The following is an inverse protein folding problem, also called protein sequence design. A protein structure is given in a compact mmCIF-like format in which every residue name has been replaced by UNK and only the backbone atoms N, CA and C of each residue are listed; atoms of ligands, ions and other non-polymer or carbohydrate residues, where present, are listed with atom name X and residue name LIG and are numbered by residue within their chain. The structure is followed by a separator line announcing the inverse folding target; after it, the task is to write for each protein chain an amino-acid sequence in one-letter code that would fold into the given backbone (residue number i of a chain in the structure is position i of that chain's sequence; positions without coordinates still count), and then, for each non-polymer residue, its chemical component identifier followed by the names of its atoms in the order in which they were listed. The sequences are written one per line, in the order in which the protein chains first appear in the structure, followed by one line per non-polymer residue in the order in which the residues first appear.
data_IF_134800629014
#
_entry.id   IF_134800629014
#
_cell.length_a   1.000
_cell.length_b   1.000
_cell.length_c   1.000
_cell.angle_alpha   90.00
_cell.angle_beta   90.00
_cell.angle_gamma   90.00
#
_symmetry.space_group_name_H-M   'P 1'
#
loop_
_entity.id
_entity.type
_entity.pdbx_description
1 polymer ?
#
# COMPACT_ATOMS: atom_id res chain seq x y z
N UNK A 1 18.06 -7.40 13.28
CA UNK A 1 18.03 -8.99 12.66
C UNK A 1 19.32 -9.77 13.12
N UNK A 2 20.06 -10.04 12.62
CA UNK A 2 21.43 -10.68 12.51
C UNK A 2 21.48 -10.77 14.05
N UNK A 3 21.83 -10.11 14.60
CA UNK A 3 22.37 -9.91 16.07
C UNK A 3 21.26 -10.71 16.99
N UNK A 4 20.18 -11.18 16.75
CA UNK A 4 19.09 -11.62 17.81
C UNK A 4 20.00 -12.71 18.66
N UNK A 5 20.27 -13.85 17.67
CA UNK A 5 21.03 -14.90 18.63
C UNK A 5 21.82 -14.83 19.40
N UNK A 6 22.54 -13.48 19.80
CA UNK A 6 23.87 -12.48 20.18
C UNK A 6 22.95 -12.21 21.67
N UNK A 7 22.19 -11.14 21.37
CA UNK A 7 21.47 -10.11 22.06
C UNK A 7 20.92 -11.05 22.93
N UNK A 8 19.93 -12.37 22.80
CA UNK A 8 18.97 -12.64 23.15
C UNK A 8 19.67 -14.22 24.09
N UNK A 9 20.44 -14.55 23.61
CA UNK A 9 21.62 -15.51 23.85
C UNK A 9 21.25 -16.21 25.51
N UNK A 10 21.27 -15.43 26.36
CA UNK A 10 20.22 -15.99 27.77
C UNK A 10 18.84 -17.03 27.60
N UNK A 11 18.28 -16.09 26.89
CA UNK A 11 16.68 -16.84 26.32
C UNK A 11 16.85 -18.10 25.78
N UNK A 12 17.53 -18.31 24.65
CA UNK A 12 18.32 -19.68 24.26
C UNK A 12 18.79 -20.24 24.70
N UNK A 13 19.71 -20.26 25.27
CA UNK A 13 20.41 -21.35 26.54
C UNK A 13 18.88 -21.97 27.48
N UNK A 14 18.55 -21.25 27.95
CA UNK A 14 17.21 -21.90 28.51
C UNK A 14 15.93 -22.34 28.13
N UNK A 15 16.09 -22.23 26.14
CA UNK A 15 15.37 -23.39 25.25
C UNK A 15 14.32 -22.70 24.93
N UNK A 16 14.14 -21.80 24.63
CA UNK A 16 12.81 -20.77 24.19
C UNK A 16 13.54 -20.25 22.89
N UNK A 17 12.58 -20.48 21.80
CA UNK A 17 12.23 -20.47 20.57
C UNK A 17 11.97 -18.78 19.98
N UNK A 18 12.88 -18.24 20.18
CA UNK A 18 12.72 -16.48 19.55
C UNK A 18 13.09 -16.13 18.44
N UNK A 19 11.63 -16.30 17.56
CA UNK A 19 12.19 -15.17 16.25
C UNK A 19 11.80 -14.12 15.88
N UNK A 20 12.47 -13.18 15.28
CA UNK A 20 12.54 -11.54 14.82
C UNK A 20 11.02 -11.81 14.02
N UNK A 21 10.23 -10.75 14.06
CA UNK A 21 8.95 -10.34 12.69
C UNK A 21 9.71 -8.90 12.71
N UNK A 22 10.60 -8.45 12.62
CA UNK A 22 11.08 -7.32 12.17
C UNK A 22 12.53 -7.05 11.90
N UNK A 23 13.17 -6.92 10.80
CA UNK A 23 14.37 -6.93 10.30
C UNK A 23 14.80 -5.90 9.51
N UNK A 24 15.58 -5.25 9.92
CA UNK A 24 16.30 -3.59 8.93
C UNK A 24 17.19 -3.90 8.24
N UNK A 25 17.58 -3.55 6.87
CA UNK A 25 18.88 -3.36 6.39
C UNK A 25 18.74 -2.05 5.57
N UNK A 26 20.34 -1.86 4.98
CA UNK A 26 20.34 -0.70 3.88
C UNK A 26 20.32 -1.46 2.30
N UNK A 27 20.45 -1.00 1.60
CA UNK A 27 20.43 -1.44 0.14
C UNK A 27 20.56 0.05 -0.90
N UNK A 28 20.92 -0.58 -1.75
CA UNK A 28 20.61 0.40 -3.25
C UNK A 28 19.47 -0.09 -4.16
N UNK A 29 18.69 0.63 -4.50
CA UNK A 29 17.36 0.00 -5.53
C UNK A 29 17.51 0.40 -6.89
N UNK A 30 17.43 -0.43 -7.57
CA UNK A 30 17.55 0.31 -9.19
C UNK A 30 16.11 0.48 -9.55
N UNK A 31 15.27 1.38 -9.91
CA UNK A 31 14.42 1.26 -10.20
C UNK A 31 14.22 2.09 -11.64
N UNK A 32 13.90 1.72 -13.06
CA UNK A 32 13.67 2.06 -14.24
C UNK A 32 13.17 3.49 -14.42
N UNK A 33 12.18 3.97 -13.32
CA UNK A 33 11.51 5.33 -13.76
C UNK A 33 12.30 6.28 -13.16
N UNK A 34 13.05 5.77 -12.20
CA UNK A 34 14.19 6.87 -11.62
C UNK A 34 15.23 7.38 -12.39
N UNK A 35 15.53 6.31 -13.54
CA UNK A 35 16.53 6.67 -14.77
C UNK A 35 15.81 7.23 -15.38
N UNK A 36 14.66 7.16 -15.87
CA UNK A 36 13.69 7.75 -16.47
C UNK A 36 13.54 9.93 -16.01
N UNK A 37 13.15 9.76 -14.42
CA UNK A 37 13.32 10.40 -13.81
C UNK A 37 14.61 11.92 -14.47
N UNK A 38 15.47 11.02 -14.23
CA UNK A 38 17.28 11.30 -14.03
C UNK A 38 16.87 11.99 -15.91
N UNK A 39 16.41 11.46 -16.57
CA UNK A 39 16.95 11.61 -18.07
C UNK A 39 16.13 13.03 -18.32
N UNK A 40 14.96 12.97 -17.86
CA UNK A 40 14.20 14.15 -18.38
C UNK A 40 14.58 15.26 -17.28
N UNK A 41 15.47 15.31 -16.73
CA UNK A 41 15.85 16.34 -15.18
C UNK A 41 14.67 16.50 -13.99
N UNK A 42 13.85 15.81 -13.89
CA UNK A 42 13.14 15.85 -12.82
C UNK A 42 13.73 15.45 -11.42
N UNK A 43 14.85 14.32 -11.06
CA UNK A 43 15.86 14.37 -10.73
C UNK A 43 16.91 14.37 -10.71
N UNK A 44 18.06 14.68 -10.02
CA UNK A 44 19.43 15.46 -10.46
C UNK A 44 19.98 14.34 -9.07
N UNK A 45 20.88 13.41 -9.22
CA UNK A 45 21.79 12.42 -8.62
C UNK A 45 22.43 13.79 -7.65
N UNK A 46 22.62 13.39 -6.39
CA UNK A 46 23.29 14.19 -5.11
C UNK A 46 24.68 13.04 -4.62
N UNK A 47 24.58 11.90 -4.82
CA UNK A 47 25.65 11.20 -4.70
C UNK A 47 25.44 10.73 -3.14
N UNK A 48 24.46 11.28 -2.35
CA UNK A 48 23.92 10.67 -1.08
C UNK A 48 22.81 9.83 -1.17
N UNK A 49 21.88 10.34 -1.30
CA UNK A 49 20.39 9.43 -1.18
C UNK A 49 20.14 8.71 -3.08
N UNK A 50 20.61 9.27 -4.14
CA UNK A 50 20.42 9.29 -5.80
C UNK A 50 22.24 9.24 -6.05
N UNK A 51 22.42 8.30 -6.59
CA UNK A 51 24.05 7.81 -7.36
C UNK A 51 23.82 8.65 -8.63
N UNK A 52 24.72 8.68 -9.15
CA UNK A 52 24.94 8.53 -10.56
C UNK A 52 24.65 8.02 -11.94
N UNK A 53 24.61 6.60 -11.33
CA UNK A 53 23.79 5.05 -11.61
C UNK A 53 22.58 4.95 -12.07
N UNK A 54 21.98 6.27 -11.47
CA UNK A 54 20.30 5.95 -10.67
C UNK A 54 20.03 5.17 -9.88
N UNK A 55 21.42 4.36 -8.96
CA UNK A 55 20.64 3.81 -7.92
C UNK A 55 20.63 4.66 -6.66
N UNK A 56 19.27 4.55 -5.85
CA UNK A 56 18.63 5.49 -4.99
C UNK A 56 19.10 4.71 -3.18
N UNK A 57 19.94 5.18 -2.74
CA UNK A 57 20.59 4.65 -1.37
C UNK A 57 18.95 4.81 -0.32
N UNK A 58 18.97 3.63 0.29
CA UNK A 58 17.67 3.11 1.35
C UNK A 58 17.98 2.20 1.74
N UNK A 59 16.89 2.42 3.65
CA UNK A 59 16.86 1.58 4.40
C UNK A 59 15.35 0.77 4.22
N UNK A 60 15.48 -0.22 4.67
CA UNK A 60 14.54 -1.37 4.49
C UNK A 60 13.99 -1.95 6.02
N UNK A 61 12.80 -2.17 6.00
CA UNK A 61 12.41 -2.83 7.34
C UNK A 61 11.20 -3.62 7.00
N UNK A 62 11.37 -4.77 7.03
CA UNK A 62 10.28 -6.01 6.62
C UNK A 62 10.21 -5.90 8.17
N UNK A 63 8.45 -6.73 7.61
CA UNK A 63 7.56 -6.42 9.52
C UNK A 63 6.65 -7.54 9.21
N UNK A 64 6.81 -8.76 9.71
CA UNK A 64 5.54 -9.26 9.57
C UNK A 64 4.57 -8.90 11.53
N UNK A 65 3.43 -8.41 10.93
CA UNK A 65 2.50 -8.26 11.72
C UNK A 65 2.34 -9.02 12.81
N UNK A 66 2.60 -8.86 14.27
CA UNK A 66 1.74 -9.75 15.02
C UNK A 66 0.36 -8.94 16.08
N UNK A 67 -0.02 -9.90 15.86
CA UNK A 67 -1.34 -9.16 16.41
C UNK A 67 -1.88 -9.43 17.94
N UNK A 68 -2.47 -8.85 18.16
CA UNK A 68 -3.15 -8.84 19.62
C UNK A 68 -4.75 -8.61 19.24
N UNK A 69 -4.97 -9.60 19.46
CA UNK A 69 -6.32 -10.38 19.09
C UNK A 69 -7.08 -9.81 20.28
N UNK A 70 -7.33 -9.11 21.44
CA UNK A 70 -8.33 -8.06 21.48
C UNK A 70 -8.47 -7.27 21.46
N UNK A 71 -7.30 -6.28 21.14
CA UNK A 71 -7.37 -4.77 20.52
C UNK A 71 -7.25 -5.12 19.44
N UNK A 72 -7.27 -5.83 18.64
CA UNK A 72 -7.53 -6.17 16.90
C UNK A 72 -8.91 -6.14 16.87
N UNK A 73 -9.84 -6.99 17.77
CA UNK A 73 -11.60 -7.62 18.05
C UNK A 73 -12.05 -5.69 18.09
N UNK A 74 -11.36 -5.22 19.35
CA UNK A 74 -12.02 -3.77 19.58
C UNK A 74 -11.90 -3.07 18.30
N UNK A 75 -10.97 -2.50 17.60
CA UNK A 75 -10.51 -1.86 16.31
C UNK A 75 -11.49 -2.53 15.22
N UNK A 76 -12.10 -3.38 15.31
CA UNK A 76 -13.02 -4.41 13.99
C UNK A 76 -14.59 -4.32 14.80
N UNK A 77 -14.78 -3.34 16.10
CA UNK A 77 -15.82 -3.50 16.73
C UNK A 77 -16.69 -5.08 16.84
N UNK A 78 -15.96 -5.75 17.19
CA UNK A 78 -16.37 -7.34 16.87
C UNK A 78 -15.83 -7.78 18.55
N UNK A 79 -15.91 -9.25 18.98
CA UNK A 79 -15.58 -9.77 20.38
C UNK A 79 -14.97 -10.13 19.78
N UNK A 80 -13.49 -10.52 20.79
CA UNK A 80 -12.72 -11.88 20.48
C UNK A 80 -13.27 -13.14 20.04
N UNK A 81 -13.88 -13.65 20.30
CA UNK A 81 -14.52 -15.05 20.01
C UNK A 81 -15.19 -14.88 18.80
N UNK A 82 -15.47 -13.87 18.60
CA UNK A 82 -15.92 -13.91 16.99
C UNK A 82 -14.83 -13.32 15.78
N UNK A 83 -14.27 -12.66 16.69
CA UNK A 83 -12.87 -12.73 15.60
C UNK A 83 -12.30 -13.88 15.40
N UNK A 84 -12.10 -14.67 16.45
CA UNK A 84 -11.06 -16.02 16.42
C UNK A 84 -11.83 -17.05 15.58
N UNK A 85 -13.10 -16.66 15.71
CA UNK A 85 -14.51 -17.92 15.25
C UNK A 85 -14.17 -18.16 13.71
N UNK A 86 -14.14 -16.34 13.36
CA UNK A 86 -13.65 -15.82 11.77
C UNK A 86 -12.33 -16.53 11.28
N UNK A 87 -11.27 -16.02 11.84
CA UNK A 87 -9.99 -16.24 11.87
C UNK A 87 -10.38 -17.93 11.29
N UNK A 88 -10.47 -18.44 12.20
CA UNK A 88 -10.47 -20.42 12.25
C UNK A 88 -11.47 -20.84 10.90
N UNK A 89 -12.25 -20.13 10.68
CA UNK A 89 -12.81 -20.22 9.40
C UNK A 89 -12.10 -20.27 8.20
N UNK A 90 -11.64 -19.11 8.02
CA UNK A 90 -10.86 -18.33 7.14
C UNK A 90 -9.57 -18.73 6.43
N UNK A 91 -9.37 -19.63 8.03
CA UNK A 91 -7.74 -20.01 7.63
C UNK A 91 -7.95 -21.95 7.22
N UNK A 92 -8.87 -22.64 6.69
CA UNK A 92 -9.90 -23.38 6.59
C UNK A 92 -9.44 -24.34 7.64
N UNK A 93 -9.82 -23.54 9.02
CA UNK A 93 -9.19 -24.47 10.36
C UNK A 93 -7.74 -24.83 10.67
N UNK A 94 -6.92 -24.22 10.16
CA UNK A 94 -5.23 -24.25 10.01
C UNK A 94 -5.24 -23.50 12.13
N UNK A 95 -4.45 -23.73 12.56
CA UNK A 95 -4.14 -23.12 14.10
C UNK A 95 -5.19 -23.27 14.71
N UNK A 96 -5.71 -24.25 15.14
CA UNK A 96 -6.92 -24.98 16.13
C UNK A 96 -5.79 -24.52 17.66
N UNK A 97 -4.96 -25.03 17.86
CA UNK A 97 -4.07 -24.47 18.88
C UNK A 97 -4.41 -23.11 19.55
N UNK A 98 -3.75 -22.29 18.64
CA UNK A 98 -3.76 -20.82 18.56
C UNK A 98 -5.02 -20.11 18.66
N UNK A 99 -6.21 -20.72 18.13
CA UNK A 99 -7.50 -19.99 18.04
C UNK A 99 -8.60 -20.20 18.68
N UNK A 100 -8.35 -21.17 19.12
CA UNK A 100 -9.44 -21.95 20.39
C UNK A 100 -8.72 -21.62 21.57
N UNK A 101 -7.70 -21.70 22.03
CA UNK A 101 -6.83 -21.17 23.30
C UNK A 101 -7.07 -19.79 23.65
N UNK A 102 -7.83 -19.26 24.26
CA UNK A 102 -8.14 -17.98 25.02
C UNK A 102 -7.22 -17.23 25.93
N UNK A 103 -6.09 -18.44 26.47
CA UNK A 103 -5.18 -17.67 27.38
C UNK A 103 -4.27 -17.10 26.03
N UNK A 104 -4.13 -17.89 25.22
CA UNK A 104 -3.38 -17.00 24.13
C UNK A 104 -3.80 -15.43 23.15
N UNK A 105 -3.05 -14.56 23.65
CA UNK A 105 -3.41 -13.30 23.33
C UNK A 105 -2.84 -12.77 21.69
N UNK A 106 -2.06 -13.58 21.66
CA UNK A 106 -1.07 -12.87 20.34
C UNK A 106 -1.51 -13.90 18.75
N UNK A 107 -1.41 -13.33 17.86
CA UNK A 107 -1.98 -14.18 16.22
C UNK A 107 -0.65 -13.82 15.58
N UNK A 108 0.40 -14.63 15.00
CA UNK A 108 1.08 -14.43 14.19
C UNK A 108 0.03 -14.63 12.57
N UNK A 109 -0.20 -14.04 12.32
CA UNK A 109 -1.08 -14.25 10.65
C UNK A 109 -0.58 -14.91 9.95
N UNK A 110 -0.47 -15.93 8.97
CA UNK A 110 -0.30 -16.61 8.06
C UNK A 110 -0.09 -15.58 6.69
N UNK A 111 -1.04 -14.29 6.48
CA UNK A 111 -0.88 -13.64 5.74
C UNK A 111 0.11 -12.71 5.45
N UNK A 112 0.03 -11.98 4.60
CA UNK A 112 1.48 -10.90 4.09
C UNK A 112 1.80 -10.15 4.99
N UNK A 113 3.26 -9.96 5.28
CA UNK A 113 3.97 -9.39 5.97
C UNK A 113 3.82 -7.46 4.83
N UNK A 114 4.61 -7.11 5.47
CA UNK A 114 4.93 -6.21 4.86
C UNK A 114 6.53 -5.47 4.60
N UNK A 115 7.00 -4.60 3.77
CA UNK A 115 8.01 -3.75 3.61
C UNK A 115 7.94 -2.29 3.78
N UNK A 116 8.68 -1.23 4.39
CA UNK A 116 8.97 -0.52 4.52
C UNK A 116 10.27 0.49 3.63
N UNK A 117 10.33 1.13 2.87
CA UNK A 117 11.12 1.47 2.06
C UNK A 117 11.49 3.32 2.68
N UNK A 118 13.13 3.58 2.87
CA UNK A 118 12.95 4.46 3.79
C UNK A 118 13.76 5.40 2.73
N UNK A 119 13.98 6.80 2.40
CA UNK A 119 14.97 7.36 1.69
C UNK A 119 15.32 8.34 2.60
N UNK A 120 16.94 9.13 3.05
CA UNK A 120 17.35 9.81 3.81
C UNK A 120 17.62 8.84 5.55
N UNK A 121 17.30 9.83 6.13
CA UNK A 121 17.61 9.57 8.22
C UNK A 121 16.55 8.96 8.63
N UNK A 122 16.22 7.51 9.11
CA UNK A 122 15.00 6.73 9.59
C UNK A 122 14.84 7.79 10.90
N UNK A 123 16.06 7.99 11.70
CA UNK A 123 15.78 8.79 12.93
C UNK A 123 15.07 10.15 13.06
N UNK A 124 15.16 10.84 12.14
CA UNK A 124 14.22 11.94 11.87
C UNK A 124 12.96 11.75 11.65
N UNK A 125 12.40 10.64 11.46
CA UNK A 125 10.92 10.00 10.97
C UNK A 125 10.17 11.18 12.10
N UNK A 126 10.19 10.66 13.20
CA UNK A 126 9.81 11.03 14.38
C UNK A 126 9.47 12.82 14.54
N UNK A 127 10.45 13.94 13.99
CA UNK A 127 10.28 14.91 14.44
C UNK A 127 9.56 15.90 13.31
N UNK A 128 8.82 16.01 13.28
CA UNK A 128 7.97 17.15 13.25
C UNK A 128 8.04 18.37 12.75
N UNK A 129 9.67 19.07 12.86
CA UNK A 129 10.18 20.13 12.19
C UNK A 129 10.92 19.49 10.61
N UNK A 130 11.12 18.05 10.05
CA UNK A 130 11.47 17.50 9.00
C UNK A 130 10.81 17.29 8.10
N UNK A 131 10.40 17.58 6.87
CA UNK A 131 9.18 17.54 6.09
C UNK A 131 9.49 15.66 6.04
N UNK A 132 8.42 15.02 5.83
CA UNK A 132 8.19 13.65 5.72
C UNK A 132 6.88 13.80 4.29
N UNK A 133 7.81 13.10 3.11
CA UNK A 133 6.87 12.32 2.43
C UNK A 133 6.31 10.40 2.65
N UNK A 134 5.58 10.49 2.29
CA UNK A 134 4.16 8.96 2.73
C UNK A 134 3.77 8.75 1.43
N UNK A 135 3.68 7.15 1.45
CA UNK A 135 2.56 6.27 0.52
C UNK A 135 2.80 5.65 0.94
N UNK A 136 1.58 4.83 1.29
CA UNK A 136 1.32 3.79 1.99
C UNK A 136 0.63 3.03 0.35
N UNK A 137 1.35 1.94 0.02
CA UNK A 137 1.34 0.94 -1.29
C UNK A 137 0.48 -0.21 -0.78
N UNK A 138 -0.61 -0.93 -1.68
CA UNK A 138 -1.20 -2.25 -1.26
C UNK A 138 -0.63 -2.90 -2.95
N UNK A 139 0.10 -4.03 -2.46
CA UNK A 139 0.73 -5.41 -3.97
C UNK A 139 -0.33 -4.74 -4.82
N UNK A 140 0.09 -4.89 -6.11
CA UNK A 140 -0.33 -4.76 -7.48
C UNK A 140 0.76 -6.08 -8.43
N UNK A 141 0.76 -7.28 -8.25
CA UNK A 141 2.13 -7.81 -8.96
C UNK A 141 2.03 -7.65 -10.68
N UNK A 142 0.81 -7.72 -10.90
CA UNK A 142 0.50 -7.37 -12.39
C UNK A 142 1.19 -5.53 -12.60
N UNK A 143 1.21 -4.90 -12.63
CA UNK A 143 1.41 -3.83 -12.42
C UNK A 143 2.69 -3.61 -11.79
N UNK A 144 2.90 -3.45 -10.53
CA UNK A 144 4.40 -3.27 -10.25
C UNK A 144 5.62 -4.13 -10.57
N UNK A 145 5.31 -5.46 -11.25
CA UNK A 145 6.33 -6.27 -11.50
C UNK A 145 6.25 -5.80 -12.91
N UNK A 146 5.23 -6.52 -13.56
CA UNK A 146 5.08 -6.57 -14.92
C UNK A 146 4.48 -5.32 -15.87
N UNK A 147 4.22 -4.09 -15.20
CA UNK A 147 3.77 -2.74 -16.03
C UNK A 147 2.69 -2.98 -16.66
N UNK A 148 1.85 -3.64 -16.10
CA UNK A 148 0.26 -3.67 -16.82
C UNK A 148 -0.58 -2.09 -16.74
N UNK A 149 -0.84 -1.96 -17.74
CA UNK A 149 -1.45 -0.88 -17.89
C UNK A 149 -3.07 -0.26 -17.90
N UNK A 150 -4.17 -1.49 -16.90
CA UNK A 150 -5.32 -1.58 -16.84
C UNK A 150 -5.55 -0.71 -15.44
N UNK A 151 -4.55 -0.99 -14.58
CA UNK A 151 -4.81 0.55 -13.57
C UNK A 151 -3.15 1.22 -13.14
N UNK A 152 -3.86 2.20 -12.05
CA UNK A 152 -2.58 3.22 -11.57
C UNK A 152 -1.66 2.55 -10.87
N UNK A 153 -1.38 1.38 -10.46
CA UNK A 153 -0.67 1.22 -8.83
C UNK A 153 0.84 1.58 -9.05
N UNK A 154 1.45 1.18 -10.01
CA UNK A 154 3.15 0.73 -10.48
C UNK A 154 3.27 2.79 -10.78
N UNK A 155 2.25 3.33 -12.01
CA UNK A 155 2.51 4.88 -11.75
C UNK A 155 2.64 5.58 -10.93
N UNK A 156 1.49 5.20 -9.12
CA UNK A 156 1.60 5.59 -8.13
C UNK A 156 2.86 5.28 -7.44
N UNK A 157 3.16 4.49 -7.34
CA UNK A 157 4.65 3.71 -6.61
C UNK A 157 5.77 4.89 -7.25
N UNK A 158 5.94 4.77 -8.55
CA UNK A 158 7.24 5.47 -9.27
C UNK A 158 6.79 6.75 -8.86
N UNK A 159 5.55 7.41 -9.05
CA UNK A 159 5.73 8.80 -8.46
C UNK A 159 6.06 8.99 -7.11
N UNK A 160 5.73 8.60 -5.88
CA UNK A 160 5.56 8.50 -4.69
C UNK A 160 7.07 8.25 -4.87
N UNK A 161 7.96 7.06 -5.03
CA UNK A 161 9.54 6.85 -5.16
C UNK A 161 10.10 8.43 -5.58
N UNK A 162 9.33 9.27 -6.25
CA UNK A 162 10.57 10.16 -6.41
C UNK A 162 10.22 11.25 -6.05
N UNK A 163 9.27 11.48 -5.32
CA UNK A 163 8.55 12.65 -4.43
C UNK A 163 9.67 12.00 -2.96
N UNK A 164 9.45 10.94 -2.21
CA UNK A 164 9.94 10.46 -1.33
C UNK A 164 11.95 10.80 -1.56
N UNK A 165 12.13 10.40 -3.03
CA UNK A 165 13.74 10.70 -3.14
C UNK A 165 13.99 12.50 -3.26
N UNK A 166 13.10 13.26 -3.73
CA UNK A 166 13.04 14.60 -3.77
C UNK A 166 13.23 15.29 -2.39
N UNK A 167 12.04 14.79 -1.76
CA UNK A 167 12.06 15.29 -0.13
C UNK A 167 13.25 14.80 0.64
N UNK A 168 13.84 13.57 1.00
CA UNK A 168 15.58 12.90 1.11
C UNK A 168 16.25 13.55 0.59
N UNK A 169 16.32 14.30 -0.61
CA UNK A 169 17.74 15.46 -0.99
C UNK A 169 17.79 16.83 -0.35
N UNK A 170 16.85 16.83 0.08
CA UNK A 170 16.44 18.45 0.18
C UNK A 170 16.37 18.77 1.76
N UNK A 171 16.85 17.22 2.87
CA UNK A 171 16.96 17.65 3.63
C UNK A 171 15.84 16.44 4.96
N UNK A 172 14.60 15.95 4.05
CA UNK A 172 13.34 15.29 4.68
C UNK A 172 13.65 13.90 4.98
N UNK A 173 12.43 13.26 4.81
CA UNK A 173 12.57 11.81 5.01
C UNK A 173 11.12 11.47 3.99
N UNK A 174 12.10 10.29 3.18
CA UNK A 174 10.28 9.80 2.13
C UNK A 174 10.37 8.09 2.67
N UNK A 175 9.06 7.94 2.53
CA UNK A 175 8.97 6.62 3.33
C UNK A 175 7.51 5.95 2.26
N UNK A 176 8.05 4.77 1.93
CA UNK A 176 7.21 4.00 1.30
C UNK A 176 6.53 2.65 2.00
N UNK A 177 5.32 2.63 2.71
CA UNK A 177 4.78 1.13 3.38
C UNK A 177 4.31 0.49 2.29
N UNK A 178 4.48 -0.88 1.62
CA UNK A 178 4.69 -2.01 0.66
C UNK A 178 3.39 -2.58 1.49
N UNK A 179 2.58 -2.73 1.41
CA UNK A 179 1.35 -4.04 2.29
C UNK A 179 1.66 -5.07 0.84
N UNK A 180 1.86 -6.40 1.46
CA UNK A 180 1.27 -7.66 0.42
C UNK A 180 -0.15 -7.98 0.57
N UNK A 181 -0.91 -6.99 0.08
CA UNK A 181 -2.44 -6.86 -0.09
C UNK A 181 -2.59 -7.06 -1.34
N UNK A 182 -2.68 -8.20 -2.33
CA UNK A 182 -2.93 -8.01 -4.05
C UNK A 182 -4.29 -8.14 -3.78
N UNK A 183 -4.89 -7.53 -4.83
CA UNK A 183 -6.53 -7.49 -5.22
C UNK A 183 -7.45 -6.73 -4.43
N UNK A 184 -7.44 -5.96 -3.78
CA UNK A 184 -8.06 -5.30 -2.06
C UNK A 184 -8.03 -6.43 -1.48
N UNK A 185 -6.90 -7.34 -0.95
CA UNK A 185 -7.11 -8.82 -0.62
C UNK A 185 -7.93 -9.75 -0.57
N UNK A 186 -8.65 -9.51 -2.00
CA UNK A 186 -9.69 -11.00 -2.28
C UNK A 186 -8.45 -11.47 -3.20
N UNK A 187 -7.32 -11.48 -3.42
CA UNK A 187 -6.13 -11.87 -4.67
C UNK A 187 -6.34 -11.98 -6.13
N UNK A 188 -5.71 -12.42 -6.79
CA UNK A 188 -5.26 -12.46 -8.01
C UNK A 188 -6.68 -13.13 -8.66
N UNK A 189 -6.60 -13.96 -8.60
CA UNK A 189 -8.16 -14.88 -9.52
C UNK A 189 -9.14 -14.37 -9.28
N UNK A 190 -9.81 -13.44 -8.42
CA UNK A 190 -11.45 -12.78 -7.71
C UNK A 190 -10.78 -11.21 -8.98
N UNK A 191 -9.29 -11.16 -8.90
CA UNK A 191 -9.03 -9.49 -9.90
C UNK A 191 -9.72 -9.93 -10.95
N UNK A 192 -8.80 -10.89 -11.95
CA UNK A 192 -9.22 -11.02 -13.06
C UNK A 192 -10.52 -11.87 -13.36
N UNK A 193 -11.14 -12.44 -12.39
CA UNK A 193 -12.71 -12.75 -12.78
C UNK A 193 -13.57 -11.29 -12.85
N UNK A 194 -12.91 -9.78 -11.91
CA UNK A 194 -13.56 -8.83 -12.19
C UNK A 194 -13.25 -8.64 -13.68
N UNK A 195 -11.86 -8.12 -14.27
CA UNK A 195 -10.95 -7.72 -15.24
C UNK A 195 -11.90 -8.68 -16.43
N UNK A 196 -11.90 -9.44 -16.43
CA UNK A 196 -12.52 -10.54 -17.65
C UNK A 196 -14.30 -9.82 -17.34
N UNK A 197 -14.89 -10.13 -16.47
CA UNK A 197 -16.35 -9.33 -16.44
C UNK A 197 -16.23 -8.02 -16.97
N UNK A 198 -15.49 -6.71 -16.81
CA UNK A 198 -15.63 -5.60 -17.58
C UNK A 198 -15.24 -6.04 -18.61
N UNK A 199 -14.22 -6.54 -19.26
CA UNK A 199 -13.59 -6.70 -20.58
C UNK A 199 -15.50 -6.88 -21.57
N UNK A 200 -15.78 -8.17 -21.03
CA UNK A 200 -16.81 -8.97 -21.31
C UNK A 200 -18.03 -8.14 -21.10
N UNK A 201 -18.53 -7.19 -20.21
CA UNK A 201 -19.60 -6.36 -20.33
C UNK A 201 -20.52 -5.82 -21.77
N UNK A 202 -21.59 -6.08 -22.10
CA UNK A 202 -22.49 -5.27 -23.17
C UNK A 202 -22.54 -3.79 -22.69
N UNK A 203 -21.56 -3.26 -23.92
CA UNK A 203 -21.27 -1.99 -23.62
C UNK A 203 -19.54 -1.71 -23.23
N UNK A 204 -18.77 -2.78 -23.13
CA UNK A 204 -17.11 -2.58 -23.30
C UNK A 204 -16.92 -2.03 -21.22
N UNK A 205 -15.20 -1.97 -21.29
CA UNK A 205 -15.20 -1.78 -19.53
C UNK A 205 -15.23 0.00 -19.48
N UNK A 206 -16.48 0.02 -18.95
CA UNK A 206 -17.23 1.73 -18.39
C UNK A 206 -17.11 1.88 -17.33
N UNK A 207 -16.50 3.10 -17.12
CA UNK A 207 -16.47 3.51 -15.47
C UNK A 207 -17.26 3.57 -14.56
N UNK A 208 -18.96 3.65 -15.72
CA UNK A 208 -19.96 3.36 -14.68
C UNK A 208 -20.33 2.16 -14.08
N UNK A 209 -19.89 1.23 -14.39
CA UNK A 209 -20.20 -0.60 -14.11
C UNK A 209 -19.22 -0.69 -13.16
N UNK A 210 -17.69 -0.53 -13.37
CA UNK A 210 -16.43 -0.66 -12.14
C UNK A 210 -16.41 -1.31 -11.32
N UNK A 211 -17.60 -0.65 -10.28
CA UNK A 211 -17.72 -1.37 -8.76
C UNK A 211 -18.78 -2.19 -9.34
N UNK A 212 -19.51 -2.22 -10.26
CA UNK A 212 -20.92 -3.39 -10.04
C UNK A 212 -20.44 -4.52 -10.30
N UNK A 213 -19.23 -4.55 -11.33
CA UNK A 213 -18.91 -5.59 -11.88
C UNK A 213 -17.92 -6.74 -10.77
N UNK A 214 -17.15 -5.34 -9.59
CA UNK A 214 -16.91 -5.91 -8.85
C UNK A 214 -17.63 -6.75 -7.54
N UNK A 215 -18.61 -6.02 -7.31
CA UNK A 215 -20.00 -6.81 -6.72
C UNK A 215 -20.50 -8.08 -6.83
N UNK A 216 -20.55 -8.24 -8.65
CA UNK A 216 -21.15 -9.10 -8.77
C UNK A 216 -20.25 -10.67 -9.06
N UNK A 217 -19.03 -10.37 -9.09
CA UNK A 217 -17.87 -11.33 -8.79
C UNK A 217 -17.68 -11.75 -7.20
N UNK A 218 -17.31 -10.20 -6.28
CA UNK A 218 -16.68 -10.71 -5.17
C UNK A 218 -18.27 -11.11 -4.03
N UNK A 219 -19.45 -10.36 -4.16
CA UNK A 219 -20.31 -9.85 -3.76
C UNK A 219 -20.47 -8.85 -3.00
N UNK A 220 -18.88 -8.47 -2.91
CA UNK A 220 -18.74 -6.56 -1.92
C UNK A 220 -18.08 -5.97 -3.16
N UNK A 221 -18.02 -4.54 -3.04
CA UNK A 221 -17.73 -3.60 -3.55
C UNK A 221 -16.49 -3.41 -2.90
N UNK A 222 -15.81 -3.85 -1.98
CA UNK A 222 -14.87 -3.10 -1.43
C UNK A 222 -14.19 -3.97 0.10
N UNK A 223 -13.35 -4.61 0.25
CA UNK A 223 -12.38 -5.40 1.04
C UNK A 223 -11.33 -4.99 2.17
N UNK A 224 -11.32 -3.51 1.52
CA UNK A 224 -10.19 -3.15 1.96
C UNK A 224 -10.38 -2.65 3.16
N UNK A 225 -9.55 -3.61 3.88
CA UNK A 225 -9.82 -3.14 5.85
C UNK A 225 -8.09 -2.63 5.66
N UNK A 226 -8.44 -1.69 5.96
CA UNK A 226 -7.58 -0.12 6.20
C UNK A 226 -7.26 0.17 7.74
N UNK A 227 -8.34 -0.37 8.60
CA UNK A 227 -7.46 -0.16 10.13
C UNK A 227 -6.42 -0.71 10.42
N UNK A 228 -5.76 -1.45 10.27
CA UNK A 228 -4.35 -2.04 10.41
C UNK A 228 -3.44 -1.10 9.59
N UNK A 229 -3.50 -0.74 8.96
CA UNK A 229 -2.43 0.30 7.73
C UNK A 229 -1.50 1.22 8.70
N UNK A 230 -2.15 2.04 9.41
CA UNK A 230 -1.68 2.95 10.26
C UNK A 230 -0.52 2.36 11.02
N UNK A 231 -0.45 1.06 11.53
CA UNK A 231 0.24 0.71 12.53
C UNK A 231 1.79 0.49 12.38
N UNK A 232 2.22 0.52 10.95
CA UNK A 232 3.82 0.65 10.48
C UNK A 232 3.99 2.16 10.53
N UNK A 233 3.17 3.15 10.67
CA UNK A 233 3.30 4.37 10.72
C UNK A 233 3.57 4.83 12.06
N UNK A 234 2.64 4.15 12.68
CA UNK A 234 3.06 4.55 14.41
C UNK A 234 4.43 3.89 14.74
N UNK A 235 4.47 2.50 14.18
CA UNK A 235 5.67 2.11 14.81
C UNK A 235 6.79 3.11 14.51
N UNK A 236 7.41 3.22 12.94
CA UNK A 236 7.95 4.63 12.74
C UNK A 236 7.92 5.76 13.73
N UNK A 237 7.11 5.82 15.09
CA UNK A 237 7.12 7.13 15.53
C UNK A 237 6.18 8.25 14.67
N UNK A 238 5.32 8.32 13.24
CA UNK A 238 5.47 9.49 13.09
C UNK A 238 3.96 9.82 12.93
N UNK A 239 3.78 11.12 13.52
CA UNK A 239 2.59 12.17 14.01
C UNK A 239 1.71 13.02 13.13
N UNK A 240 2.77 13.43 11.95
CA UNK A 240 2.40 14.35 10.81
C UNK A 240 3.47 13.59 9.71
N UNK A 241 2.02 13.96 8.52
CA UNK A 241 3.08 14.23 7.53
C UNK A 241 2.77 14.71 6.56
N UNK A 242 3.74 15.50 6.08
CA UNK A 242 3.77 16.60 5.23
C UNK A 242 3.38 16.31 3.71
N UNK A 243 3.61 15.39 3.25
CA UNK A 243 3.08 15.10 1.88
C UNK A 243 2.82 13.51 1.73
N UNK A 244 1.53 13.43 1.65
CA UNK A 244 0.55 12.12 1.54
C UNK A 244 0.32 11.49 0.22
N UNK A 245 1.31 10.88 -0.43
CA UNK A 245 0.93 10.87 -1.95
C UNK A 245 -0.47 9.51 -1.70
N UNK A 246 -1.57 10.31 -2.34
CA UNK A 246 -2.17 9.59 -2.25
C UNK A 246 -3.92 10.13 -2.83
N UNK A 247 -4.77 9.46 -2.93
CA UNK A 247 -5.97 10.19 -3.47
C UNK A 247 -7.19 9.09 -2.95
N UNK A 248 -6.54 8.22 -2.11
CA UNK A 248 -7.84 7.45 -1.38
C UNK A 248 -7.86 7.92 -0.40
N UNK A 249 -9.13 8.23 -0.23
CA UNK A 249 -9.92 8.71 1.06
C UNK A 249 -9.95 7.48 2.59
N UNK A 250 -10.23 6.34 1.76
CA UNK A 250 -9.91 4.82 2.96
C UNK A 250 -8.74 5.13 3.86
N UNK A 251 -7.82 5.10 2.70
CA UNK A 251 -6.22 5.85 3.44
C UNK A 251 -6.02 6.72 4.02
N UNK A 252 -6.53 7.93 3.76
CA UNK A 252 -6.58 9.08 4.62
C UNK A 252 -7.37 8.84 5.73
N UNK A 253 -8.43 8.81 5.97
CA UNK A 253 -9.43 8.54 6.80
C UNK A 253 -8.75 7.76 7.99
N UNK A 254 -8.41 6.44 7.68
CA UNK A 254 -7.66 5.64 8.68
C UNK A 254 -6.45 6.22 9.27
N UNK A 255 -5.74 6.60 8.25
CA UNK A 255 -4.46 7.27 8.73
C UNK A 255 -4.62 8.80 10.22
N UNK A 256 -5.59 9.44 9.39
CA UNK A 256 -6.13 10.74 10.29
C UNK A 256 -7.01 9.95 11.69
N UNK A 257 -7.49 9.12 11.57
CA UNK A 257 -8.44 8.45 12.58
C UNK A 257 -7.36 7.54 13.95
N UNK A 258 -6.10 7.73 13.85
CA UNK A 258 -5.24 7.23 14.64
C UNK A 258 -4.79 8.25 15.28
N UNK A 259 -4.82 9.52 14.94
CA UNK A 259 -4.05 10.78 15.51
C UNK A 259 -3.22 11.58 14.62
N UNK A 260 -2.50 10.87 13.34
CA UNK A 260 -1.68 11.30 12.55
C UNK A 260 -2.21 12.58 11.70
N UNK A 261 -1.50 13.37 11.56
CA UNK A 261 -1.84 14.72 11.20
C UNK A 261 -1.30 14.47 9.60
N UNK A 262 -2.50 15.32 8.09
CA UNK A 262 -1.86 14.80 6.81
C UNK A 262 -2.12 16.47 6.89
N UNK A 263 -1.19 17.08 6.27
CA UNK A 263 -0.81 18.66 6.04
C UNK A 263 -1.42 18.89 4.15
N UNK A 264 -0.82 17.95 3.54
CA UNK A 264 -0.74 18.09 1.90
C UNK A 264 -1.32 16.40 1.25
N UNK A 265 -2.38 16.43 0.87
CA UNK A 265 -2.87 14.96 -0.40
C UNK A 265 -1.99 15.09 -1.72
N UNK A 266 -1.51 14.53 -1.93
CA UNK A 266 -0.55 14.75 -3.47
C UNK A 266 -1.13 13.76 -4.39
N UNK A 267 -1.73 14.10 -5.64
CA UNK A 267 -2.39 13.26 -6.12
C UNK A 267 -1.34 12.63 -7.51
N UNK A 268 -1.45 11.63 -7.74
CA UNK A 268 -0.77 11.04 -9.33
C UNK A 268 -0.88 12.34 -10.03
N UNK A 269 0.34 12.66 -11.23
CA UNK A 269 -0.07 12.95 -12.36
C UNK A 269 -0.90 13.04 -13.43
N UNK A 270 -1.35 13.45 -14.49
CA UNK A 270 -2.16 13.23 -15.01
C UNK A 270 -1.61 12.60 -16.12
N UNK A 271 -0.59 13.11 -16.82
CA UNK A 271 0.41 12.76 -17.48
C UNK A 271 1.32 10.87 -17.09
N UNK A 272 1.07 10.53 -16.05
CA UNK A 272 1.86 9.25 -15.22
C UNK A 272 0.36 8.61 -15.29
N UNK A 273 -0.73 8.71 -15.83
CA UNK A 273 -1.92 7.63 -15.82
C UNK A 273 -1.91 6.72 -17.50
N UNK A 274 -2.01 5.57 -17.37
CA UNK A 274 -2.22 5.14 -18.81
C UNK A 274 -3.64 5.35 -19.53
N UNK A 275 -3.76 4.83 -20.20
CA UNK A 275 -5.08 5.47 -21.11
C UNK A 275 -6.23 4.48 -20.28
N UNK A 276 -5.96 2.68 -20.59
CA UNK A 276 -6.75 2.33 -20.08
C UNK A 276 -6.94 2.59 -18.36
N UNK A 277 -6.27 2.80 -17.92
CA UNK A 277 -6.43 3.08 -16.21
C UNK A 277 -7.08 4.45 -16.13
N UNK A 278 -7.33 5.27 -16.36
CA UNK A 278 -8.07 6.34 -16.72
C UNK A 278 -9.83 5.60 -16.28
N UNK A 279 -9.92 4.91 -16.96
CA UNK A 279 -11.66 4.50 -16.45
C UNK A 279 -11.18 3.86 -14.86
N UNK A 280 -10.25 3.27 -14.50
CA UNK A 280 -10.51 3.13 -13.02
C UNK A 280 -9.95 4.39 -12.53
N UNK A 281 -9.51 5.42 -12.60
CA UNK A 281 -9.22 6.83 -11.71
C UNK A 281 -10.75 7.61 -12.04
N UNK A 282 -11.61 7.68 -13.03
CA UNK A 282 -12.89 8.40 -13.33
C UNK A 282 -13.51 7.46 -12.62
N UNK A 283 -13.74 6.31 -12.31
CA UNK A 283 -14.84 5.78 -11.15
C UNK A 283 -14.61 5.80 -9.57
N UNK A 284 -12.99 5.88 -9.58
CA UNK A 284 -12.70 6.22 -8.22
C UNK A 284 -13.04 7.50 -8.12
N UNK A 285 -12.59 8.82 -8.37
CA UNK A 285 -13.33 10.61 -8.32
C UNK A 285 -14.23 11.09 -8.15
N UNK A 286 -15.47 9.76 -8.75
CA UNK A 286 -16.57 10.16 -9.21
C UNK A 286 -17.48 9.74 -7.24
N UNK A 287 -16.76 8.58 -6.86
CA UNK A 287 -17.35 8.01 -5.89
C UNK A 287 -16.91 8.60 -4.47
N UNK A 288 -15.63 9.54 -4.47
CA UNK A 288 -14.97 10.63 -3.37
C UNK A 288 -14.34 10.36 -3.51
N UNK A 289 -12.89 9.93 -4.36
CA UNK A 289 -11.70 10.00 -3.75
C UNK A 289 -11.32 11.57 -4.35
N UNK A 290 -10.31 12.17 -3.42
CA UNK A 290 -10.33 13.38 -3.45
C UNK A 290 -8.60 13.79 -4.48
N UNK A 291 -9.52 13.60 -5.63
CA UNK A 291 -8.88 14.17 -7.32
C UNK A 291 -7.82 15.45 -6.96
N UNK A 292 -8.10 16.78 -6.41
CA UNK A 292 -7.59 18.00 -5.67
C UNK A 292 -8.64 18.37 -6.88
N UNK A 293 -7.46 19.84 -7.40
CA UNK A 293 -7.85 20.41 -9.26
C UNK A 293 -7.63 19.78 -9.79
N UNK A 294 -6.78 18.30 -10.36
CA UNK A 294 -6.48 18.09 -11.12
C UNK A 294 -7.43 17.55 -12.01
N UNK A 295 -8.22 16.55 -10.71
CA UNK A 295 -9.37 15.47 -11.31
C UNK A 295 -10.62 16.10 -10.85
N UNK A 296 -11.32 16.94 -11.84
CA UNK A 296 -12.76 16.89 -11.88
C UNK A 296 -13.64 16.49 -12.95
N UNK A 297 -14.45 15.18 -12.32
CA UNK A 297 -15.79 14.62 -12.95
C UNK A 297 -16.81 15.40 -12.80
N UNK A 298 -17.42 16.26 -13.06
CA UNK A 298 -18.60 16.84 -12.70
C UNK A 298 -19.79 16.11 -12.82
N UNK A 299 -20.40 15.20 -13.68
CA UNK A 299 -21.43 14.61 -13.95
C UNK A 299 -21.44 13.34 -14.49
N UNK A 300 -22.53 12.17 -13.79
CA UNK A 300 -22.62 10.90 -14.34
C UNK A 300 -22.77 10.67 -15.66
N UNK A 301 -22.98 11.78 -16.78
CA UNK A 301 -23.13 11.54 -18.15
C UNK A 301 -21.49 11.52 -19.05
N UNK A 302 -20.64 12.50 -18.09
CA UNK A 302 -18.93 12.44 -18.54
C UNK A 302 -18.56 11.24 -17.95
N UNK A 303 -19.00 10.51 -17.25
CA UNK A 303 -18.52 9.33 -16.12
C UNK A 303 -18.67 8.03 -17.66
N UNK A 304 -20.05 8.14 -18.28
CA UNK A 304 -20.17 7.37 -18.72
C UNK A 304 -20.00 6.71 -20.13
N UNK A 305 -19.16 8.34 -20.51
CA UNK A 305 -17.82 8.48 -22.08
C UNK A 305 -16.50 8.07 -21.73
N UNK A 306 -16.27 7.76 -20.40
CA UNK A 306 -14.65 7.14 -20.29
C UNK A 306 -14.82 5.23 -20.32
N UNK A 307 -14.12 4.59 -21.40
CA UNK A 307 -14.14 3.75 -21.63
C UNK A 307 -13.05 3.34 -21.95
N UNK A 308 -12.43 2.08 -21.49
CA UNK A 308 -11.68 1.09 -22.02
C UNK A 308 -11.24 0.64 -23.53
N UNK A 309 -9.97 0.50 -23.72
CA UNK A 309 -10.00 -0.30 -25.10
C UNK A 309 -10.74 -1.06 -25.47
N UNK A 310 -11.09 -0.94 -26.65
CA UNK A 310 -12.19 -1.95 -27.46
C UNK A 310 -11.43 -3.32 -27.66
N UNK A 311 -12.14 -4.40 -27.33
CA UNK A 311 -11.40 -5.99 -27.24
C UNK A 311 -10.29 -6.57 -28.95
N UNK A 312 -10.57 -6.14 -29.89
CA UNK A 312 -10.26 -6.20 -30.87
C UNK A 312 -8.48 -5.07 -31.08
N UNK A 313 -8.20 -4.34 -30.09
CA UNK A 313 -6.90 -4.06 -29.41
C UNK A 313 -6.23 -4.90 -29.10
N UNK A 314 -6.68 -5.27 -28.25
CA UNK A 314 -5.76 -6.91 -27.34
C UNK A 314 -5.27 -8.07 -28.37
N UNK A 315 -5.16 -8.38 -29.83
CA UNK A 315 -5.00 -9.27 -31.02
C UNK A 315 -3.97 -8.94 -31.41
#
# INVERSE_FOLDING_TARGET
GHMVPSVLEPYFKKGYDIRPTIAVTKAHIDFPEVKEAIRLGRLIPDGKILKADAQAMVTKAAIEPVWYLPGVAERFQCTEQALRQALFKETNMMYPELLTRTDIKLFLPPIGGLTIYIWGNPDTIPDESIPLTVRVHDECNGSDVFGSDICTCRPYLAHAIEECIRTAQQGGCGVVVYFRKEGRSLGEVTKYLVYNMRKRAEGGDSAAEYFNCTRNVAGITDTRFQAMMPDALHWLGITKIDKFISMSDMKYDAIVATGIKIVERVPIPPELIPKDAQVEIAAKVHVGYHGGDAYKIATAEELKGVTGRAANEYV
#
